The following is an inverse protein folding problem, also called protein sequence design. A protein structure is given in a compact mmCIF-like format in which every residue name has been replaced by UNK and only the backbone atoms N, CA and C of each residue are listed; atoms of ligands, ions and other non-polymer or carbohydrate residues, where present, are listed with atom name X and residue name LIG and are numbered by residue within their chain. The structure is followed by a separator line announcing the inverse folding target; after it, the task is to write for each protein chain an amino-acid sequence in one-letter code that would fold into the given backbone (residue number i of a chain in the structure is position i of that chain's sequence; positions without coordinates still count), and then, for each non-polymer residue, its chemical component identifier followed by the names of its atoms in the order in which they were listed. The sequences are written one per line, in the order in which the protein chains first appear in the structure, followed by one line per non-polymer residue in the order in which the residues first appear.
data_IF_579722813451
#
_entry.id   IF_579722813451
#
_cell.length_a   1.000
_cell.length_b   1.000
_cell.length_c   1.000
_cell.angle_alpha   90.00
_cell.angle_beta   90.00
_cell.angle_gamma   90.00
#
_symmetry.space_group_name_H-M   'P 1'
#
loop_
_entity.id
_entity.type
_entity.pdbx_description
1 polymer ?
#
# COMPACT_ATOMS: atom_id res chain seq x y z
N UNK A 1 -34.67 24.61 -13.63
CA UNK A 1 -33.27 24.05 -13.13
C UNK A 1 -33.25 22.91 -14.37
N UNK A 2 -32.51 23.45 -15.08
CA UNK A 2 -32.07 22.61 -16.74
C UNK A 2 -30.85 21.77 -16.16
N UNK A 3 -31.35 20.60 -15.69
CA UNK A 3 -30.63 19.52 -15.01
C UNK A 3 -30.39 18.38 -16.69
N UNK A 4 -29.21 17.93 -17.48
CA UNK A 4 -29.33 17.08 -18.11
C UNK A 4 -29.20 15.77 -17.43
N UNK A 5 -29.72 14.46 -17.77
CA UNK A 5 -29.21 13.47 -17.76
C UNK A 5 -29.29 12.29 -18.89
N UNK A 6 -29.11 11.05 -18.19
CA UNK A 6 -28.98 10.48 -19.70
C UNK A 6 -30.24 9.36 -19.57
N UNK A 7 -30.72 9.08 -20.48
CA UNK A 7 -31.92 8.79 -21.24
C UNK A 7 -32.15 7.27 -20.92
N UNK A 8 -30.96 6.30 -20.47
CA UNK A 8 -31.03 5.06 -20.09
C UNK A 8 -30.36 4.86 -18.36
N UNK A 9 -30.36 4.28 -17.79
CA UNK A 9 -29.50 3.74 -16.73
C UNK A 9 -28.50 3.71 -17.37
N UNK A 10 -27.05 3.86 -16.03
CA UNK A 10 -28.02 4.24 -14.56
C UNK A 10 -28.53 5.95 -14.13
N UNK A 11 -28.83 6.58 -15.03
CA UNK A 11 -29.54 8.10 -15.17
C UNK A 11 -28.21 8.80 -14.74
N UNK A 12 -27.06 8.87 -14.98
CA UNK A 12 -26.58 9.87 -14.59
C UNK A 12 -26.68 10.98 -15.07
N UNK A 13 -26.34 12.31 -14.44
CA UNK A 13 -26.06 13.48 -13.95
C UNK A 13 -25.40 14.00 -15.27
N UNK A 14 -25.44 14.75 -16.98
CA UNK A 14 -24.83 14.73 -18.05
C UNK A 14 -24.02 16.15 -17.78
N UNK A 15 -25.02 17.27 -17.27
CA UNK A 15 -24.85 18.44 -16.93
C UNK A 15 -25.58 18.85 -15.85
N UNK A 16 -25.55 20.17 -15.10
CA UNK A 16 -26.37 20.88 -13.93
C UNK A 16 -25.84 22.58 -14.65
N UNK A 17 -26.64 23.49 -13.64
CA UNK A 17 -26.55 24.89 -14.42
C UNK A 17 -25.22 25.59 -13.66
N UNK A 18 -24.56 24.86 -13.01
CA UNK A 18 -23.70 25.02 -12.42
C UNK A 18 -21.49 24.65 -12.60
N UNK A 19 -22.83 22.96 -13.32
CA UNK A 19 -21.00 21.91 -14.01
C UNK A 19 -21.53 21.56 -15.12
N UNK A 20 -20.09 21.67 -16.07
CA UNK A 20 -20.37 21.53 -17.22
C UNK A 20 -20.54 20.42 -17.76
N UNK A 21 -20.68 19.93 -18.59
CA UNK A 21 -20.33 18.36 -18.90
C UNK A 21 -18.86 17.65 -19.15
N UNK A 22 -18.17 18.73 -19.09
CA UNK A 22 -16.62 18.45 -19.33
C UNK A 22 -15.72 18.59 -17.59
N UNK A 23 -17.31 19.40 -16.91
CA UNK A 23 -16.60 19.25 -15.28
C UNK A 23 -16.92 17.59 -14.64
N UNK A 24 -18.25 17.80 -15.68
CA UNK A 24 -18.49 16.44 -14.25
C UNK A 24 -17.56 15.05 -14.84
N UNK A 25 -17.52 14.98 -16.16
CA UNK A 25 -16.29 13.85 -17.26
C UNK A 25 -15.16 14.30 -16.16
N UNK A 26 -14.38 15.00 -15.44
CA UNK A 26 -13.27 15.63 -15.16
C UNK A 26 -13.82 14.91 -12.91
N UNK A 27 -14.54 15.29 -12.82
CA UNK A 27 -14.92 15.00 -11.57
C UNK A 27 -15.60 13.32 -11.64
N UNK A 28 -15.72 12.52 -12.70
CA UNK A 28 -15.60 11.09 -12.41
C UNK A 28 -14.51 10.33 -12.44
N UNK A 29 -13.76 11.16 -13.45
CA UNK A 29 -11.82 10.79 -13.45
C UNK A 29 -11.60 10.87 -11.58
N UNK A 30 -11.78 11.55 -11.21
CA UNK A 30 -11.24 11.69 -9.94
C UNK A 30 -11.85 10.62 -8.95
N UNK A 31 -13.24 10.44 -9.03
CA UNK A 31 -13.69 9.69 -8.48
C UNK A 31 -13.03 8.54 -8.75
N UNK A 32 -13.08 7.87 -9.39
CA UNK A 32 -12.28 6.56 -10.30
C UNK A 32 -11.35 6.44 -9.42
N UNK A 33 -10.08 7.59 -9.59
CA UNK A 33 -8.97 7.25 -9.03
C UNK A 33 -8.83 7.52 -7.23
N UNK A 34 -9.88 7.96 -6.59
CA UNK A 34 -9.93 8.18 -5.25
C UNK A 34 -10.45 6.73 -5.42
N UNK A 35 -11.91 5.88 -5.66
CA UNK A 35 -12.01 4.57 -5.71
C UNK A 35 -10.75 3.49 -5.41
N UNK A 36 -9.86 3.68 -6.39
CA UNK A 36 -9.13 2.80 -7.21
C UNK A 36 -7.86 2.88 -5.96
N UNK A 37 -7.44 3.46 -5.32
CA UNK A 37 -6.57 4.22 -4.96
C UNK A 37 -6.20 4.76 -3.18
N UNK A 38 -7.48 5.18 -3.06
CA UNK A 38 -7.61 5.90 -2.01
C UNK A 38 -8.65 4.60 -0.78
N UNK A 39 -10.02 4.21 -1.63
CA UNK A 39 -10.75 3.67 -1.26
C UNK A 39 -10.46 2.13 -0.87
N UNK A 40 -9.49 1.97 -1.90
CA UNK A 40 -9.02 0.09 -1.64
C UNK A 40 -8.27 0.03 -0.31
N UNK A 41 -7.48 1.15 0.13
CA UNK A 41 -6.46 0.66 1.44
C UNK A 41 -5.51 0.20 1.27
N UNK A 42 -5.11 0.28 -0.20
CA UNK A 42 -4.01 -0.85 -0.93
C UNK A 42 -2.17 0.06 -0.57
N UNK A 43 -2.89 1.68 -0.65
CA UNK A 43 -1.52 2.56 -0.92
C UNK A 43 -1.74 3.63 -0.01
N UNK A 44 -1.08 3.43 1.26
CA UNK A 44 -1.98 4.23 2.56
C UNK A 44 -0.63 4.78 2.77
N UNK A 45 0.74 3.95 2.33
CA UNK A 45 2.06 4.98 2.98
C UNK A 45 2.32 5.49 1.73
N UNK A 46 2.37 5.40 0.61
CA UNK A 46 2.56 5.72 -0.52
C UNK A 46 1.60 7.19 -0.69
N UNK A 47 0.32 7.17 -0.58
CA UNK A 47 -0.46 7.91 -0.73
C UNK A 47 -0.08 9.60 0.31
N UNK A 48 0.25 8.96 1.43
CA UNK A 48 0.32 10.20 2.29
C UNK A 48 1.62 11.07 2.01
N UNK A 49 2.86 10.17 1.44
CA UNK A 49 3.35 11.05 1.07
C UNK A 49 3.43 11.54 -0.13
N UNK A 50 2.77 11.12 -0.94
CA UNK A 50 2.30 11.45 -2.49
C UNK A 50 1.41 12.61 -2.34
N UNK A 51 0.72 13.28 -0.96
CA UNK A 51 -0.16 14.15 -0.75
C UNK A 51 0.80 15.18 -0.87
N UNK A 52 2.15 15.23 0.21
CA UNK A 52 3.05 16.23 0.40
C UNK A 52 3.32 16.90 -0.84
N UNK A 53 3.30 16.52 -2.43
CA UNK A 53 4.14 16.70 -3.44
C UNK A 53 2.96 17.52 -4.06
N UNK A 54 1.84 18.14 -3.64
CA UNK A 54 0.54 18.50 -4.28
C UNK A 54 -0.14 19.65 -3.41
N UNK A 55 -0.41 20.51 -4.04
CA UNK A 55 -1.79 21.87 -3.60
C UNK A 55 -2.66 21.33 -2.41
N UNK A 56 -2.95 19.77 -2.64
CA UNK A 56 -4.37 19.56 -1.80
C UNK A 56 -4.55 18.21 -2.91
N UNK A 57 -5.08 17.11 -1.76
CA UNK A 57 -5.83 15.89 -2.12
C UNK A 57 -6.57 15.98 -3.35
N UNK A 58 -7.28 16.98 -3.50
CA UNK A 58 -7.77 17.08 -5.16
C UNK A 58 -7.35 17.31 -6.52
N UNK A 59 -6.09 17.85 -6.29
CA UNK A 59 -5.34 18.00 -7.42
C UNK A 59 -4.64 16.89 -7.40
N UNK A 60 -3.51 16.14 -6.27
CA UNK A 60 -3.15 14.67 -7.11
C UNK A 60 -4.19 13.59 -7.49
N UNK A 61 -5.19 13.46 -7.04
CA UNK A 61 -6.44 12.45 -7.53
C UNK A 61 -6.83 13.33 -9.55
N UNK A 62 -6.78 14.75 -9.06
CA UNK A 62 -7.28 15.08 -10.89
C UNK A 62 -5.90 14.53 -11.48
N UNK A 63 -4.63 14.83 -11.13
CA UNK A 63 -3.60 14.69 -11.77
C UNK A 63 -3.55 12.86 -12.24
N UNK A 64 -3.63 12.79 -11.36
CA UNK A 64 -3.22 11.09 -11.50
C UNK A 64 -4.45 10.44 -12.44
N UNK A 65 -5.63 11.32 -12.29
CA UNK A 65 -6.68 10.86 -13.55
C UNK A 65 -6.15 11.39 -14.91
N UNK A 66 -5.82 12.51 -15.00
CA UNK A 66 -5.82 12.96 -16.06
C UNK A 66 -4.02 11.85 -17.07
N UNK A 67 -3.17 11.51 -16.31
CA UNK A 67 -2.17 10.52 -16.00
C UNK A 67 -2.60 9.01 -16.65
N UNK A 68 -4.05 8.91 -16.30
CA UNK A 68 -4.80 7.78 -16.76
C UNK A 68 -5.13 8.00 -18.36
N UNK A 69 -5.80 9.12 -18.87
CA UNK A 69 -6.52 9.44 -19.76
C UNK A 69 -5.01 9.33 -21.04
N UNK A 70 -3.98 10.22 -20.73
CA UNK A 70 -2.82 10.64 -21.45
C UNK A 70 -2.05 9.32 -21.91
N UNK A 71 -2.40 8.13 -20.92
CA UNK A 71 -1.91 6.90 -20.89
C UNK A 71 -2.91 5.56 -21.20
N UNK A 72 -3.90 5.66 -21.80
CA UNK A 72 -5.29 5.51 -21.89
C UNK A 72 -5.26 3.80 -21.25
N UNK A 73 -5.05 4.36 -20.24
CA UNK A 73 -4.98 3.34 -18.64
C UNK A 73 -6.48 3.13 -18.35
N UNK A 74 -7.36 4.36 -18.47
CA UNK A 74 -9.14 4.48 -17.33
C UNK A 74 -9.58 3.34 -18.54
N UNK A 75 -9.58 3.11 -19.76
CA UNK A 75 -10.56 1.74 -20.31
C UNK A 75 -10.04 0.32 -19.93
N UNK A 76 -9.14 0.01 -19.47
CA UNK A 76 -8.62 -1.39 -18.88
C UNK A 76 -8.69 -1.57 -17.76
N UNK A 77 -9.10 -2.45 -17.49
CA UNK A 77 -9.17 -3.25 -15.96
C UNK A 77 -7.97 -4.06 -15.65
N UNK A 78 -7.04 -3.12 -14.56
CA UNK A 78 -5.91 -3.55 -14.26
C UNK A 78 -6.01 -4.58 -12.64
N UNK A 79 -5.09 -5.19 -12.91
CA UNK A 79 -4.56 -6.25 -12.00
C UNK A 79 -3.85 -5.46 -10.94
N UNK A 80 -4.32 -6.09 -9.72
CA UNK A 80 -4.26 -5.27 -8.06
C UNK A 80 -2.27 -5.39 -8.43
N UNK A 81 -1.48 -6.01 -8.70
CA UNK A 81 0.17 -5.43 -9.12
C UNK A 81 0.39 -4.45 -10.14
N UNK A 82 -0.44 -4.62 -11.38
CA UNK A 82 -0.33 -3.35 -12.13
C UNK A 82 -0.86 -1.88 -11.83
N UNK A 83 -1.90 -1.82 -10.82
CA UNK A 83 -1.99 -0.71 -10.29
C UNK A 83 -0.78 -0.36 -9.26
N UNK A 84 0.40 -0.63 -8.96
CA UNK A 84 1.32 -0.62 -8.15
C UNK A 84 2.92 0.01 -9.01
N UNK A 85 2.56 -0.66 -10.43
CA UNK A 85 3.06 -0.25 -11.66
C UNK A 85 2.75 1.17 -12.01
N UNK A 86 1.41 1.52 -12.05
CA UNK A 86 1.03 2.36 -12.82
C UNK A 86 1.16 3.41 -12.11
N UNK A 87 0.90 3.48 -10.40
CA UNK A 87 1.41 4.24 -9.83
C UNK A 87 2.62 4.85 -9.75
N UNK A 88 3.77 3.99 -9.15
CA UNK A 88 4.93 4.47 -9.66
C UNK A 88 5.59 4.96 -10.67
N UNK A 89 5.13 4.83 -12.16
CA UNK A 89 4.95 5.33 -13.60
C UNK A 89 5.10 7.02 -13.36
N UNK A 90 3.51 6.97 -12.59
CA UNK A 90 3.11 8.27 -12.34
C UNK A 90 3.81 9.17 -11.42
N UNK A 91 4.44 8.33 -10.20
CA UNK A 91 5.31 9.17 -9.05
C UNK A 91 6.75 9.22 -9.85
N UNK A 92 6.77 8.52 -10.84
CA UNK A 92 8.39 9.00 -11.82
C UNK A 92 8.12 10.22 -12.73
N UNK A 93 6.85 10.71 -13.20
CA UNK A 93 6.44 11.44 -13.86
C UNK A 93 6.22 12.76 -13.64
N UNK A 94 5.28 13.04 -12.05
CA UNK A 94 5.43 14.31 -11.17
C UNK A 94 6.40 14.23 -10.14
N UNK A 95 7.22 13.44 -9.87
CA UNK A 95 8.18 13.96 -8.81
C UNK A 95 9.72 13.65 -8.86
N UNK A 96 10.03 14.83 -8.74
CA UNK A 96 11.60 15.17 -9.42
C UNK A 96 12.40 14.28 -8.50
N UNK A 97 12.24 14.65 -7.03
CA UNK A 97 13.27 14.07 -5.88
C UNK A 97 12.84 13.26 -5.07
N UNK A 98 13.57 12.19 -4.83
CA UNK A 98 13.52 10.89 -3.72
C UNK A 98 12.52 9.97 -4.21
N UNK A 99 12.78 9.93 -5.60
CA UNK A 99 12.01 8.59 -6.40
C UNK A 99 11.71 7.06 -5.44
N UNK A 100 13.37 6.88 -4.71
CA UNK A 100 13.37 6.00 -3.98
C UNK A 100 12.66 5.56 -2.84
N UNK A 101 12.19 6.47 -2.41
CA UNK A 101 11.34 6.86 -1.11
C UNK A 101 10.77 6.05 -1.45
N UNK A 102 9.71 6.65 -2.54
CA UNK A 102 8.47 6.63 -3.11
C UNK A 102 8.27 4.58 -3.51
N UNK A 103 9.31 4.42 -3.85
CA UNK A 103 9.40 2.81 -4.32
C UNK A 103 9.49 2.17 -2.78
N UNK A 104 9.86 2.68 -1.77
CA UNK A 104 10.37 1.79 -0.58
C UNK A 104 8.80 1.98 0.29
N UNK A 105 8.10 3.06 -0.28
CA UNK A 105 6.94 2.54 0.87
C UNK A 105 5.57 2.08 -0.19
N UNK A 106 6.36 2.27 -1.65
CA UNK A 106 5.40 1.32 -2.63
C UNK A 106 5.33 -0.21 -1.97
N UNK A 107 6.65 -0.66 -1.89
CA UNK A 107 7.01 -1.93 -1.63
C UNK A 107 6.17 -2.44 -0.23
N UNK A 108 6.32 -1.38 1.07
CA UNK A 108 5.79 -1.43 1.91
C UNK A 108 4.09 -1.62 1.75
N UNK A 109 3.58 -1.19 1.23
CA UNK A 109 2.44 -1.06 0.97
C UNK A 109 2.04 -2.43 0.27
N UNK A 110 2.69 -3.24 -0.92
CA UNK A 110 2.59 -4.37 -1.53
C UNK A 110 2.27 -4.85 -0.37
N UNK A 111 3.85 -5.39 0.31
CA UNK A 111 3.72 -6.67 1.35
C UNK A 111 3.00 -6.52 2.69
N UNK A 112 2.31 -5.17 2.87
CA UNK A 112 1.31 -5.31 3.54
C UNK A 112 0.06 -5.86 3.45
N UNK A 113 -0.67 -5.66 2.49
CA UNK A 113 -1.63 -6.67 1.58
C UNK A 113 -1.40 -7.55 0.80
N UNK A 114 -0.41 -8.06 0.05
CA UNK A 114 -0.23 -9.10 -1.18
C UNK A 114 1.13 -9.86 0.00
N UNK A 115 1.23 -11.30 -0.09
CA UNK A 115 2.26 -12.27 -1.16
C UNK A 115 2.44 -12.87 -2.07
N UNK A 116 2.96 -11.77 -2.08
CA UNK A 116 3.37 -12.33 -4.31
C UNK A 116 4.72 -13.34 -3.96
N UNK A 117 4.25 -14.06 -4.88
CA UNK A 117 5.58 -15.25 -5.64
C UNK A 117 6.75 -14.76 -5.94
N UNK A 118 5.92 -13.55 -7.03
CA UNK A 118 7.09 -13.13 -7.92
C UNK A 118 7.29 -11.49 -7.52
N UNK A 119 8.76 -11.07 -7.57
CA UNK A 119 8.63 -9.66 -7.23
C UNK A 119 8.61 -9.04 -8.33
N UNK A 120 7.56 -7.69 -8.15
CA UNK A 120 7.10 -6.99 -9.44
C UNK A 120 8.30 -6.28 -9.77
N UNK A 121 8.39 -5.59 -11.07
CA UNK A 121 9.34 -4.75 -11.39
C UNK A 121 9.82 -3.31 -10.98
N UNK A 122 8.47 -3.06 -10.76
CA UNK A 122 9.04 -1.74 -9.63
C UNK A 122 9.82 -1.58 -8.51
N UNK A 123 9.92 -2.74 -8.14
CA UNK A 123 10.29 -3.02 -6.76
C UNK A 123 11.60 -3.35 -6.81
N UNK A 124 12.37 -3.41 -8.19
CA UNK A 124 13.47 -3.54 -8.37
C UNK A 124 14.18 -4.90 -7.84
N UNK A 125 15.56 -5.33 -7.68
CA UNK A 125 15.93 -6.02 -7.50
C UNK A 125 16.17 -6.57 -5.94
N UNK A 126 16.18 -7.88 -5.48
CA UNK A 126 15.56 -8.54 -4.11
C UNK A 126 16.41 -8.14 -3.15
N UNK A 127 15.99 -6.85 -2.47
CA UNK A 127 17.14 -6.57 -1.16
C UNK A 127 17.80 -7.48 -0.08
N UNK A 128 16.87 -8.53 0.30
CA UNK A 128 17.07 -9.74 1.44
C UNK A 128 17.90 -10.57 0.50
N UNK A 129 19.45 -10.32 1.12
CA UNK A 129 20.55 -11.78 0.62
C UNK A 129 19.20 -13.23 0.78
N UNK A 130 19.96 -14.62 0.49
CA UNK A 130 19.29 -15.39 0.40
C UNK A 130 20.25 -16.00 1.55
N UNK A 131 21.33 -15.88 2.03
CA UNK A 131 21.80 -16.41 3.59
C UNK A 131 21.47 -15.98 4.89
N UNK A 132 20.90 -14.35 4.42
CA UNK A 132 20.53 -13.46 5.54
C UNK A 132 19.13 -14.21 6.25
N UNK A 133 18.20 -14.19 4.80
CA UNK A 133 16.62 -14.86 4.65
C UNK A 133 16.77 -16.18 5.25
N UNK A 134 17.65 -16.89 4.85
CA UNK A 134 17.77 -18.64 5.44
C UNK A 134 18.42 -18.54 6.88
N UNK A 135 19.22 -17.48 7.42
CA UNK A 135 19.71 -17.50 8.80
C UNK A 135 18.55 -17.00 9.70
N UNK A 136 17.90 -15.79 9.04
CA UNK A 136 16.25 -15.26 9.67
C UNK A 136 15.58 -16.46 10.33
N UNK A 137 14.73 -17.28 9.21
CA UNK A 137 14.37 -18.22 9.26
C UNK A 137 14.76 -19.71 10.14
N UNK A 138 16.20 -19.75 10.02
CA UNK A 138 16.44 -21.16 11.26
C UNK A 138 16.82 -20.54 12.00
N UNK A 139 16.70 -19.47 12.62
CA UNK A 139 16.87 -18.96 14.45
C UNK A 139 14.97 -18.90 14.26
N UNK A 140 14.28 -18.18 13.80
CA UNK A 140 12.67 -18.36 14.17
C UNK A 140 12.13 -19.36 14.20
N UNK A 141 12.94 -20.31 13.38
CA UNK A 141 12.53 -22.26 13.62
C UNK A 141 12.69 -22.63 15.03
N UNK A 142 13.64 -22.02 15.70
CA UNK A 142 14.15 -22.38 16.99
C UNK A 142 13.17 -21.44 18.17
N UNK A 143 13.71 -20.38 18.13
CA UNK A 143 13.46 -18.73 18.70
C UNK A 143 11.97 -18.51 18.94
N UNK A 144 11.33 -18.46 18.04
CA UNK A 144 9.92 -17.78 17.75
C UNK A 144 9.93 -16.53 18.38
N UNK A 145 10.65 -15.78 18.20
CA UNK A 145 11.23 -13.90 18.55
C UNK A 145 9.69 -13.64 17.86
N UNK A 146 9.54 -13.46 16.53
CA UNK A 146 8.63 -12.54 16.24
C UNK A 146 7.26 -13.60 16.01
N UNK A 147 7.31 -14.47 15.30
CA UNK A 147 6.37 -15.32 14.76
C UNK A 147 5.96 -16.11 15.69
N UNK A 148 5.50 -15.69 16.53
CA UNK A 148 4.43 -16.32 18.05
C UNK A 148 3.50 -17.69 16.86
N UNK A 149 3.06 -18.45 18.05
CA UNK A 149 2.10 -19.35 17.29
C UNK A 149 1.93 -19.90 16.06
N UNK A 150 3.04 -20.24 15.33
CA UNK A 150 3.88 -21.33 14.65
C UNK A 150 4.57 -22.28 15.55
N UNK A 151 4.04 -23.02 16.65
CA UNK A 151 4.95 -23.69 17.06
C UNK A 151 4.55 -25.00 15.95
N UNK A 152 5.76 -26.01 15.83
CA UNK A 152 5.84 -27.06 15.04
C UNK A 152 5.73 -26.80 13.76
N UNK A 153 6.39 -25.29 13.21
CA UNK A 153 6.22 -25.18 11.73
C UNK A 153 8.05 -25.06 11.51
N UNK A 154 8.29 -26.19 10.54
CA UNK A 154 9.70 -25.47 10.04
C UNK A 154 10.09 -24.43 9.18
N UNK A 155 11.20 -24.51 9.14
CA UNK A 155 11.71 -22.94 8.18
C UNK A 155 10.94 -22.84 6.38
N UNK A 156 10.34 -23.87 6.05
CA UNK A 156 9.83 -24.03 4.80
C UNK A 156 8.47 -23.55 5.10
N UNK A 157 8.13 -23.97 5.87
CA UNK A 157 6.47 -23.64 6.00
C UNK A 157 6.14 -22.38 6.60
N UNK A 158 7.38 -21.69 7.31
CA UNK A 158 7.61 -20.02 7.70
C UNK A 158 7.36 -19.78 6.44
N UNK A 159 8.74 -19.60 5.74
CA UNK A 159 8.43 -18.96 4.21
C UNK A 159 7.30 -18.80 3.66
N UNK A 160 6.59 -19.53 3.39
CA UNK A 160 5.24 -20.12 3.17
C UNK A 160 4.09 -19.13 3.57
N UNK A 161 4.30 -18.66 4.56
CA UNK A 161 3.45 -18.05 5.72
C UNK A 161 3.61 -16.34 5.77
N UNK A 162 4.79 -16.24 5.61
CA UNK A 162 5.59 -14.84 5.43
C UNK A 162 6.45 -14.48 4.75
N UNK A 163 6.69 -12.95 4.51
CA UNK A 163 7.79 -12.72 3.77
C UNK A 163 9.19 -11.61 4.30
N UNK A 164 10.40 -11.72 4.13
CA UNK A 164 10.92 -10.66 4.59
C UNK A 164 11.60 -9.82 3.32
N UNK A 165 11.98 -9.19 3.85
CA UNK A 165 11.80 -7.86 2.86
C UNK A 165 12.68 -6.67 3.95
N UNK A 166 13.62 -5.99 2.95
CA UNK A 166 14.23 -4.38 3.41
C UNK A 166 13.80 -3.38 2.79
N UNK A 167 13.54 -2.33 3.85
CA UNK A 167 12.57 -1.47 3.82
C UNK A 167 13.40 -0.26 3.87
N UNK A 168 13.87 1.16 3.57
CA UNK A 168 14.92 1.78 3.78
C UNK A 168 16.05 1.43 4.87
N UNK A 169 16.41 0.06 4.24
CA UNK A 169 17.73 -0.10 5.61
C UNK A 169 17.42 -0.96 6.47
N UNK A 170 16.20 -0.84 6.92
CA UNK A 170 15.42 -1.95 7.93
C UNK A 170 14.81 -3.01 7.16
N UNK A 171 15.26 -4.26 8.21
CA UNK A 171 14.74 -5.63 7.79
C UNK A 171 13.39 -6.10 8.77
N UNK A 172 12.79 -6.24 8.14
CA UNK A 172 10.93 -6.44 8.09
C UNK A 172 10.39 -8.00 7.47
N UNK A 173 9.84 -8.48 9.09
CA UNK A 173 8.85 -9.98 8.37
C UNK A 173 7.55 -9.91 8.55
N UNK A 174 6.89 -10.00 7.48
CA UNK A 174 5.13 -9.73 7.45
C UNK A 174 4.82 -11.54 7.18
N UNK A 175 3.70 -10.91 8.28
CA UNK A 175 3.09 -12.57 9.16
C UNK A 175 1.62 -11.96 8.32
N UNK A 176 1.45 -13.20 7.06
CA UNK A 176 -0.12 -12.90 6.64
C UNK A 176 -0.57 -13.80 7.58
N UNK A 177 -0.48 -14.56 8.11
CA UNK A 177 -1.54 -15.61 9.09
C UNK A 177 -2.37 -14.90 9.77
N UNK A 178 -1.57 -13.84 10.30
CA UNK A 178 -1.82 -12.71 11.30
C UNK A 178 -2.45 -11.59 10.97
N UNK A 179 -3.53 -11.29 10.22
CA UNK A 179 -3.74 -10.60 9.32
C UNK A 179 -4.55 -9.60 10.29
N UNK A 180 -4.59 -7.49 10.16
CA UNK A 180 -5.24 -6.83 11.45
C UNK A 180 -6.99 -7.45 10.10
N UNK A 181 -8.13 -7.45 11.70
CA UNK A 181 -9.38 -7.87 10.91
C UNK A 181 -9.99 -6.44 10.27
N UNK A 182 -9.48 -5.66 10.19
CA UNK A 182 -10.59 -4.07 9.50
C UNK A 182 -9.77 -3.78 8.47
N UNK A 183 -8.29 -3.83 8.48
CA UNK A 183 -7.82 -3.53 7.36
C UNK A 183 -7.22 -4.35 6.19
N UNK A 184 -7.27 -5.50 6.58
CA UNK A 184 -6.88 -6.82 6.34
C UNK A 184 -4.82 -6.93 5.88
N UNK A 185 -4.62 -5.78 6.72
CA UNK A 185 -3.02 -5.78 6.33
C UNK A 185 -2.63 -7.00 7.29
N UNK A 186 -1.13 -7.39 6.81
CA UNK A 186 -0.29 -8.17 7.26
C UNK A 186 -0.04 -7.77 8.71
N UNK A 187 0.53 -8.45 9.87
CA UNK A 187 1.09 -8.00 10.88
C UNK A 187 2.76 -8.23 10.76
N UNK A 188 3.37 -7.11 10.76
CA UNK A 188 4.76 -6.39 10.55
C UNK A 188 5.42 -6.58 11.46
N UNK A 189 6.65 -7.10 11.58
CA UNK A 189 7.79 -7.04 12.50
C UNK A 189 9.09 -6.44 12.32
N UNK A 190 9.68 -5.26 13.07
CA UNK A 190 11.10 -5.00 12.51
C UNK A 190 11.72 -6.04 13.29
N UNK A 191 12.98 -6.33 12.29
CA UNK A 191 14.00 -7.14 12.69
C UNK A 191 15.11 -6.43 13.32
N UNK A 192 15.27 -6.63 14.76
CA UNK A 192 16.41 -5.78 14.86
C UNK A 192 17.93 -6.84 15.02
N UNK A 193 18.26 -5.95 14.03
CA UNK A 193 19.84 -5.96 13.26
C UNK A 193 20.75 -5.70 12.73
N UNK A 194 20.13 -4.15 12.70
CA UNK A 194 20.72 -2.93 12.38
C UNK A 194 20.41 -1.40 13.27
N UNK A 195 21.40 -1.15 13.52
CA UNK A 195 21.32 0.28 14.28
C UNK A 195 20.45 1.80 13.88
N UNK A 196 19.36 2.09 14.50
CA UNK A 196 18.74 3.18 14.16
C UNK A 196 17.05 3.05 13.95
N UNK A 197 16.80 4.66 14.49
CA UNK A 197 15.32 4.71 15.10
C UNK A 197 14.43 4.30 13.96
N UNK A 198 12.83 3.54 14.06
CA UNK A 198 11.88 4.02 13.33
C UNK A 198 11.72 5.38 12.95
N UNK A 199 11.29 5.91 11.48
CA UNK A 199 11.16 7.09 10.91
C UNK A 199 9.93 7.33 11.92
N UNK A 200 9.53 8.61 11.94
CA UNK A 200 8.41 9.18 13.41
C UNK A 200 7.15 8.96 12.30
N UNK A 201 6.42 8.52 12.37
CA UNK A 201 5.13 8.22 11.29
C UNK A 201 4.23 7.34 11.50
N UNK A 202 4.51 6.24 12.10
CA UNK A 202 3.45 4.95 11.94
C UNK A 202 2.71 5.20 13.55
N UNK A 203 1.64 4.93 13.21
CA UNK A 203 0.57 4.79 14.20
C UNK A 203 0.69 3.88 15.00
N UNK A 204 1.36 3.87 16.23
CA UNK A 204 1.67 2.97 17.16
C UNK A 204 0.28 2.20 17.42
N UNK A 205 -0.35 1.69 17.14
CA UNK A 205 -1.05 0.58 17.75
C UNK A 205 -0.77 -0.46 18.46
N UNK A 206 -0.33 -0.08 20.12
CA UNK A 206 0.16 -1.55 20.90
C UNK A 206 -1.52 -1.62 21.48
N UNK A 207 -2.32 -2.72 21.09
CA UNK A 207 -3.11 -3.17 21.60
C UNK A 207 -2.55 -3.96 23.09
N UNK A 208 -2.04 -3.24 23.84
CA UNK A 208 -1.76 -3.98 25.23
C UNK A 208 -3.01 -3.69 26.03
N UNK A 209 -3.54 -4.75 26.11
CA UNK A 209 -4.62 -4.73 26.91
C UNK A 209 -3.59 -5.55 28.80
N UNK A 210 -3.81 -4.34 29.32
CA UNK A 210 -3.81 -4.64 30.85
C UNK A 210 -4.58 -4.51 31.64
N UNK A 211 -5.90 -5.26 31.86
CA UNK A 211 -6.68 -5.14 33.25
C UNK A 211 -5.64 -5.17 34.46
N UNK A 212 -6.18 -4.13 34.82
CA UNK A 212 -5.72 -4.10 36.43
C UNK A 212 -7.18 -3.62 37.64
N UNK A 213 -7.65 -4.65 37.68
CA UNK A 213 -8.25 -4.66 38.88
C UNK A 213 -7.36 -4.11 40.41
N UNK A 214 -7.47 -3.28 40.94
CA UNK A 214 -7.16 -2.76 42.53
C UNK A 214 -8.27 -2.43 42.96
N UNK A 215 -8.86 -2.68 44.23
CA UNK A 215 -10.06 -2.03 45.12
C UNK A 215 -9.29 -0.14 45.52
N UNK A 216 -10.12 0.26 45.75
CA UNK A 216 -10.65 0.58 46.97
C UNK A 216 -11.79 1.86 46.95
#
# INVERSE_FOLDING_TARGET
YKRQYQDRPPFEVLSTKWLSYDDVIRLKGVEEMVEVYYNSGQFVNTLRLLEEEFTDTFALYESLSRYYEENGLHMINHSRITRYEVLFAFIKACVEKNVENYRQMLILDLYLRENVKKRPEFAGEVSVDKQKASAFYEKEAEERRYLKGYEGYDKRQLRKMTHLEQINGNLYVFDYRNRNVLTNQASVFWVEGGDEAYPSGHPTHACGGQTSSDHV
#
